data_IF_069060341557
#
_entry.id   IF_069060341557
#
_cell.length_a   1.000
_cell.length_b   1.000
_cell.length_c   1.000
_cell.angle_alpha   90.00
_cell.angle_beta   90.00
_cell.angle_gamma   90.00
#
_symmetry.space_group_name_H-M   'P 1'
#
loop_
_entity.id
_entity.type
_entity.pdbx_description
1 polymer ?
#
# COMPACT_ATOMS: atom_id res chain seq x y z
N UNK A 1 -3.18 19.35 2.91
CA UNK A 1 -2.02 17.70 2.69
C UNK A 1 -2.45 17.37 1.02
N UNK A 2 -3.46 18.40 0.33
CA UNK A 2 -3.28 17.55 -1.12
C UNK A 2 -2.22 17.91 -2.34
N UNK A 3 -1.59 18.67 -2.08
CA UNK A 3 -0.33 18.82 -3.24
C UNK A 3 0.69 17.98 -2.91
N UNK A 4 0.78 17.51 -1.53
CA UNK A 4 1.51 16.28 -1.34
C UNK A 4 1.29 15.22 -1.76
N UNK A 5 -0.15 14.87 -1.80
CA UNK A 5 -0.48 13.50 -2.04
C UNK A 5 -0.34 13.57 -3.60
N UNK A 6 -0.50 14.60 -4.59
CA UNK A 6 -0.36 14.32 -6.12
C UNK A 6 1.24 14.69 -6.55
N UNK A 7 2.06 15.04 -5.91
CA UNK A 7 3.44 14.89 -5.63
C UNK A 7 3.77 13.03 -5.26
N UNK A 8 3.52 13.15 -4.60
CA UNK A 8 3.58 11.18 -3.91
C UNK A 8 3.33 10.68 -5.66
N UNK A 9 2.04 10.77 -5.73
CA UNK A 9 1.40 10.22 -6.68
C UNK A 9 2.11 9.88 -8.45
N UNK A 10 2.73 10.54 -8.61
CA UNK A 10 3.75 10.80 -9.50
C UNK A 10 4.81 9.98 -9.72
N UNK A 11 5.61 9.90 -8.49
CA UNK A 11 6.25 9.05 -7.91
C UNK A 11 6.09 7.19 -8.24
N UNK A 12 5.00 6.87 -8.07
CA UNK A 12 4.18 5.65 -8.07
C UNK A 12 4.32 5.00 -9.91
N UNK A 13 4.86 4.12 -10.09
CA UNK A 13 4.88 2.98 -11.25
C UNK A 13 3.37 3.46 -12.04
N UNK A 14 3.08 3.77 -13.11
CA UNK A 14 2.34 4.21 -13.52
C UNK A 14 1.46 5.67 -13.92
N UNK A 15 1.91 6.40 -12.71
CA UNK A 15 1.59 7.63 -12.54
C UNK A 15 2.22 9.12 -12.83
N UNK A 16 3.53 8.44 -14.03
CA UNK A 16 4.26 9.48 -14.31
C UNK A 16 4.28 10.45 -15.19
N UNK A 17 3.61 10.58 -16.04
CA UNK A 17 2.49 11.30 -16.18
C UNK A 17 1.20 11.90 -15.84
N UNK A 18 0.78 11.79 -14.61
CA UNK A 18 -0.19 11.93 -14.01
C UNK A 18 -0.15 13.31 -13.66
N UNK A 19 -1.38 14.39 -13.92
CA UNK A 19 -2.14 16.03 -13.75
C UNK A 19 -2.71 16.19 -12.70
N UNK A 20 -2.24 16.78 -11.60
CA UNK A 20 -3.38 16.74 -10.79
C UNK A 20 -3.30 18.32 -10.22
N UNK A 21 -4.39 19.08 -10.79
CA UNK A 21 -4.61 20.40 -9.96
C UNK A 21 -5.10 20.37 -8.74
N UNK A 22 -4.77 20.23 -7.75
CA UNK A 22 -5.40 20.47 -5.77
C UNK A 22 -6.14 21.87 -6.05
N UNK A 23 -5.86 22.65 -6.47
CA UNK A 23 -6.76 24.21 -6.37
C UNK A 23 -7.91 24.61 -7.83
N UNK A 24 -7.90 24.02 -8.57
CA UNK A 24 -8.37 23.36 -10.02
C UNK A 24 -10.14 23.41 -9.53
N UNK A 25 -10.82 23.31 -10.68
CA UNK A 25 -12.14 23.08 -10.43
C UNK A 25 -12.69 21.77 -9.77
N UNK A 26 -13.68 22.11 -8.96
CA UNK A 26 -14.43 20.87 -8.41
C UNK A 26 -14.47 19.54 -9.35
N UNK A 27 -14.99 20.02 -10.23
CA UNK A 27 -15.03 18.75 -11.08
C UNK A 27 -13.92 18.30 -12.08
N UNK A 28 -12.62 19.00 -12.31
CA UNK A 28 -11.46 18.51 -12.80
C UNK A 28 -10.90 17.46 -11.62
N UNK A 29 -11.27 18.25 -10.36
CA UNK A 29 -10.87 17.30 -9.14
C UNK A 29 -11.45 16.07 -8.84
N UNK A 30 -12.69 15.97 -8.81
CA UNK A 30 -13.33 14.79 -9.53
C UNK A 30 -12.76 13.81 -10.28
N UNK A 31 -12.91 13.99 -11.74
CA UNK A 31 -12.10 13.49 -12.72
C UNK A 31 -11.25 12.69 -12.49
N UNK A 32 -10.12 13.42 -11.79
CA UNK A 32 -8.35 13.62 -11.36
C UNK A 32 -9.01 12.05 -10.55
N UNK A 33 -9.35 12.29 -9.84
CA UNK A 33 -9.79 10.92 -8.64
C UNK A 33 -10.33 9.77 -9.27
N UNK A 34 -10.71 9.83 -10.46
CA UNK A 34 -11.47 8.58 -11.37
C UNK A 34 -10.79 8.21 -12.02
N UNK A 35 -9.77 8.94 -12.41
CA UNK A 35 -8.53 8.45 -13.39
C UNK A 35 -7.43 7.86 -12.42
N UNK A 36 -7.46 8.60 -11.54
CA UNK A 36 -6.16 7.35 -10.01
C UNK A 36 -6.68 6.58 -9.58
N UNK A 37 -7.88 5.98 -9.44
CA UNK A 37 -8.73 4.97 -9.04
C UNK A 37 -8.28 3.95 -10.50
N UNK A 38 -8.84 4.22 -11.69
CA UNK A 38 -8.51 3.33 -12.88
C UNK A 38 -7.26 2.76 -13.10
N UNK A 39 -6.26 3.69 -12.75
CA UNK A 39 -4.72 3.35 -12.52
C UNK A 39 -4.27 2.32 -11.49
N UNK A 40 -4.63 2.79 -10.68
CA UNK A 40 -4.88 1.55 -9.47
C UNK A 40 -5.12 0.79 -9.57
N UNK A 41 -6.40 0.54 -10.11
CA UNK A 41 -7.05 -1.11 -10.31
C UNK A 41 -6.66 -1.76 -11.51
N UNK A 42 -6.14 -1.04 -12.35
CA UNK A 42 -5.09 -1.52 -13.78
C UNK A 42 -3.61 -1.91 -13.27
N UNK A 43 -2.74 -1.15 -12.41
CA UNK A 43 -1.92 -1.57 -11.85
C UNK A 43 -1.68 -3.14 -10.91
N UNK A 44 -0.62 -3.71 -11.70
CA UNK A 44 -0.70 -5.02 -11.42
C UNK A 44 -1.07 -5.97 -9.86
N UNK A 45 -2.13 -6.50 -9.78
CA UNK A 45 -2.50 -7.25 -8.73
C UNK A 45 -1.11 -7.51 -8.22
N UNK A 46 -1.06 -7.20 -6.73
CA UNK A 46 -0.06 -7.71 -5.62
C UNK A 46 0.09 -8.87 -6.41
N UNK A 47 1.41 -9.32 -7.06
CA UNK A 47 2.30 -10.70 -7.03
C UNK A 47 1.85 -11.62 -6.02
N UNK A 48 1.07 -12.79 -5.62
CA UNK A 48 1.20 -13.54 -4.30
C UNK A 48 2.48 -13.23 -3.64
N UNK A 49 2.75 -12.66 -2.58
CA UNK A 49 4.19 -12.47 -1.94
C UNK A 49 3.88 -13.81 -1.13
N UNK A 50 4.93 -14.67 -1.34
CA UNK A 50 4.71 -16.42 -0.64
C UNK A 50 5.13 -16.13 1.06
N UNK A 51 5.58 -14.52 1.31
CA UNK A 51 5.96 -14.51 2.46
C UNK A 51 4.78 -13.87 3.21
N UNK A 52 3.54 -13.64 2.71
CA UNK A 52 2.21 -12.86 3.12
C UNK A 52 1.80 -14.18 3.89
N UNK A 53 1.73 -13.42 5.32
CA UNK A 53 1.08 -14.98 6.35
C UNK A 53 -0.46 -14.53 6.18
N UNK A 54 -0.79 -13.70 5.34
CA UNK A 54 -2.76 -14.10 4.57
C UNK A 54 -2.52 -14.80 3.19
N UNK A 55 -4.05 -15.50 3.64
CA UNK A 55 -4.56 -16.37 2.54
C UNK A 55 -4.87 -15.36 1.58
N UNK A 56 -5.52 -16.11 0.33
CA UNK A 56 -6.14 -15.44 -1.09
C UNK A 56 -7.12 -14.71 -0.74
N UNK A 57 -7.92 -15.48 0.84
CA UNK A 57 -9.33 -15.05 1.03
C UNK A 57 -9.10 -13.22 1.99
N UNK A 58 -8.07 -13.43 2.55
CA UNK A 58 -7.53 -12.37 3.95
C UNK A 58 -7.49 -12.93 4.95
N UNK A 59 -7.52 -14.49 4.90
CA UNK A 59 -7.42 -15.15 6.61
C UNK A 59 -6.59 -15.76 6.70
N UNK A 60 -5.72 -15.72 8.18
CA UNK A 60 -4.83 -15.80 8.41
C UNK A 60 -4.01 -16.92 8.23
N UNK A 61 -2.69 -17.48 7.69
CA UNK A 61 -2.22 -18.61 7.77
C UNK A 61 -1.98 -19.22 9.11
N UNK A 62 -2.91 -19.48 9.56
CA UNK A 62 -2.42 -20.24 11.00
C UNK A 62 -1.57 -20.99 11.66
N UNK A 63 -1.18 -22.03 10.64
CA UNK A 63 0.00 -22.91 11.07
C UNK A 63 1.26 -22.25 10.91
N UNK A 64 1.27 -21.43 9.57
CA UNK A 64 2.46 -20.35 9.56
C UNK A 64 2.93 -19.81 10.80
N UNK A 65 1.99 -18.46 11.38
CA UNK A 65 2.16 -18.07 12.31
C UNK A 65 2.70 -19.06 13.76
N UNK A 66 1.77 -20.09 13.98
CA UNK A 66 1.82 -20.67 14.86
C UNK A 66 3.57 -21.34 15.33
N UNK A 67 3.79 -21.78 13.91
CA UNK A 67 5.42 -21.87 14.01
C UNK A 67 6.31 -20.55 14.04
N UNK A 68 6.28 -19.51 13.52
CA UNK A 68 6.69 -18.55 14.28
C UNK A 68 6.53 -18.18 15.18
N UNK A 69 5.25 -18.42 15.65
CA UNK A 69 5.56 -17.82 17.38
C UNK A 69 6.30 -19.18 18.58
N UNK A 70 5.95 -19.98 17.66
CA UNK A 70 6.76 -21.32 18.17
C UNK A 70 8.32 -20.85 18.30
N UNK A 71 9.06 -20.25 17.19
CA UNK A 71 10.27 -20.00 16.95
C UNK A 71 10.73 -18.58 17.42
N UNK A 72 10.14 -17.83 18.17
CA UNK A 72 10.17 -16.22 18.33
C UNK A 72 11.21 -16.39 19.50
N UNK A 73 12.04 -15.65 19.45
CA UNK A 73 13.14 -15.19 20.70
C UNK A 73 12.51 -13.70 21.56
N UNK A 74 12.41 -15.17 22.75
CA UNK A 74 11.28 -14.40 23.69
C UNK A 74 12.27 -13.58 24.46
N UNK A 75 13.47 -13.74 24.64
CA UNK A 75 15.02 -13.11 25.09
C UNK A 75 15.14 -11.57 25.91
N UNK A 76 14.53 -11.44 26.52
CA UNK A 76 14.70 -9.83 27.63
C UNK A 76 15.32 -9.00 27.18
N UNK A 77 15.33 -7.78 26.01
CA UNK A 77 17.02 -7.06 25.83
C UNK A 77 16.85 -5.85 26.88
N UNK A 78 17.66 -5.86 27.73
CA UNK A 78 17.52 -4.49 28.42
C UNK A 78 18.75 -3.61 27.66
N UNK A 79 17.99 -2.84 27.08
CA UNK A 79 18.85 -1.30 26.96
C UNK A 79 19.74 -0.10 28.06
N UNK A 80 20.96 -0.64 28.19
CA UNK A 80 22.12 0.23 29.37
C UNK A 80 21.68 1.36 28.62
N UNK A 81 21.42 2.60 28.82
CA UNK A 81 21.62 4.66 28.86
C UNK A 81 22.35 4.36 29.61
#
# INVERSE_FOLDING_TARGET
MRYIAGRSLKRLPGYDRFSYDYVGAADERHRSRERAFEIWTKAAKPVANPSLLLEKDGRLKQDAVAGLLKSRNDRVVELLE
#
